data_IF_864368998667
#
_entry.id   IF_864368998667
#
_cell.length_a   1.000
_cell.length_b   1.000
_cell.length_c   1.000
_cell.angle_alpha   90.00
_cell.angle_beta   90.00
_cell.angle_gamma   90.00
#
_symmetry.space_group_name_H-M   'P 1'
#
loop_
_entity.id
_entity.type
_entity.pdbx_description
1 polymer ?
#
# COMPACT_ATOMS: atom_id res chain seq x y z
N UNK A 1 11.45 20.83 2.62
CA UNK A 1 12.47 20.52 4.00
C UNK A 1 14.08 20.45 2.72
N UNK A 2 14.80 20.46 3.66
CA UNK A 2 16.37 20.31 3.00
C UNK A 2 16.30 19.15 3.08
N UNK A 3 17.43 18.88 1.83
CA UNK A 3 17.98 17.46 1.31
C UNK A 3 18.13 16.36 2.87
N UNK A 4 17.89 15.02 2.67
CA UNK A 4 18.77 14.20 3.64
C UNK A 4 19.33 13.47 3.08
N UNK A 5 20.40 13.19 3.31
CA UNK A 5 21.52 11.57 2.73
C UNK A 5 21.60 10.87 3.76
N UNK A 6 21.49 9.55 3.74
CA UNK A 6 21.70 8.13 4.19
C UNK A 6 23.24 8.35 4.45
N UNK A 7 23.98 8.08 5.14
CA UNK A 7 25.49 7.71 4.96
C UNK A 7 25.82 6.56 5.58
N UNK A 8 26.81 5.72 5.05
CA UNK A 8 27.26 4.35 5.27
C UNK A 8 26.28 3.09 5.50
N UNK A 9 25.83 3.01 4.37
CA UNK A 9 24.32 2.26 4.53
C UNK A 9 25.13 0.74 3.34
N UNK A 10 24.93 -0.25 3.33
CA UNK A 10 24.64 -1.38 2.83
C UNK A 10 23.46 -1.25 1.84
N UNK A 11 22.88 -0.87 0.37
CA UNK A 11 22.39 -1.05 -0.54
C UNK A 11 21.45 -1.83 -1.17
N UNK A 12 20.56 -2.48 -1.02
CA UNK A 12 19.62 -3.49 -1.30
C UNK A 12 18.62 -3.10 -2.31
N UNK A 13 19.21 -2.61 -3.74
CA UNK A 13 17.59 -2.77 -4.44
C UNK A 13 17.72 -3.35 -5.51
N UNK A 14 16.85 -4.67 -5.56
CA UNK A 14 16.97 -5.57 -6.34
C UNK A 14 16.13 -5.27 -7.72
N UNK A 15 15.64 -4.19 -7.94
CA UNK A 15 15.00 -3.83 -9.21
C UNK A 15 15.77 -2.95 -10.18
N UNK A 16 17.16 -3.21 -9.51
CA UNK A 16 18.20 -1.96 -9.97
C UNK A 16 19.33 -2.77 -9.77
N UNK A 17 19.50 -4.42 -9.43
CA UNK A 17 20.41 -5.28 -8.80
C UNK A 17 21.55 -5.05 -8.09
N UNK A 18 21.11 -3.99 -6.96
CA UNK A 18 22.32 -3.15 -6.35
C UNK A 18 22.44 -4.32 -5.28
N UNK A 19 23.71 -4.17 -5.05
CA UNK A 19 23.92 -5.09 -3.47
C UNK A 19 24.92 -4.69 -3.23
N UNK A 20 25.53 -3.67 -2.77
CA UNK A 20 26.73 -2.77 -2.39
C UNK A 20 26.77 -1.53 -1.35
N UNK A 21 27.69 -1.31 -1.00
CA UNK A 21 27.96 0.14 0.20
C UNK A 21 27.88 1.25 -0.60
N UNK A 22 26.74 2.18 -0.77
CA UNK A 22 26.57 3.00 -1.23
C UNK A 22 25.71 4.30 -0.13
N UNK A 23 25.88 5.18 -0.28
CA UNK A 23 24.92 6.66 0.51
C UNK A 23 23.89 6.90 -0.65
N UNK A 24 22.72 7.52 0.02
CA UNK A 24 21.57 7.54 -1.10
C UNK A 24 21.16 8.95 -0.45
N UNK A 25 20.99 9.93 -1.36
CA UNK A 25 20.73 11.35 -1.39
C UNK A 25 19.16 11.75 -1.47
N UNK A 26 18.35 12.04 -0.76
CA UNK A 26 16.69 12.34 -0.68
C UNK A 26 16.42 13.91 -1.12
N UNK A 27 16.19 14.37 -2.04
CA UNK A 27 15.69 15.76 -2.10
C UNK A 27 13.85 15.57 -2.45
N UNK A 28 13.53 16.71 -2.06
CA UNK A 28 11.81 17.20 -1.99
C UNK A 28 11.10 15.65 -2.16
N UNK A 29 11.38 14.56 -1.21
CA UNK A 29 10.64 13.51 -0.86
C UNK A 29 10.83 12.39 -1.85
N UNK A 30 12.04 12.25 -2.89
CA UNK A 30 12.39 11.54 -3.77
C UNK A 30 14.21 11.54 -4.01
N UNK A 31 14.29 9.61 -4.26
CA UNK A 31 15.23 9.57 -4.30
C UNK A 31 16.44 10.31 -5.88
N UNK A 32 17.01 11.45 -5.06
CA UNK A 32 17.60 11.98 -6.64
C UNK A 32 18.88 11.82 -7.11
N UNK A 33 19.96 11.09 -6.13
CA UNK A 33 20.62 10.33 -6.25
C UNK A 33 21.55 9.11 -5.38
N UNK A 34 21.83 8.05 -6.18
CA UNK A 34 22.42 6.93 -5.09
C UNK A 34 24.13 7.34 -5.60
N UNK A 35 24.90 7.26 -4.50
CA UNK A 35 26.23 8.28 -4.79
C UNK A 35 27.51 6.89 -3.98
N UNK A 36 28.81 6.77 -4.46
CA UNK A 36 29.85 6.04 -3.78
C UNK A 36 29.30 6.73 -2.18
N UNK A 37 30.11 5.82 -1.31
CA UNK A 37 30.21 6.39 -0.18
C UNK A 37 31.43 7.34 0.37
N UNK A 38 30.97 7.94 1.15
CA UNK A 38 31.43 9.56 1.28
C UNK A 38 31.52 10.37 0.08
N UNK A 39 30.77 10.30 -1.03
CA UNK A 39 31.40 11.20 -1.95
C UNK A 39 30.38 12.64 -1.49
N UNK A 40 31.28 13.44 -1.81
CA UNK A 40 30.42 14.78 -1.73
C UNK A 40 29.24 15.48 -1.54
N UNK A 41 27.99 15.36 -0.93
CA UNK A 41 26.97 16.01 -0.93
C UNK A 41 26.42 16.81 -0.09
N UNK A 42 25.44 17.78 -0.25
CA UNK A 42 24.51 18.46 0.86
C UNK A 42 23.56 18.85 1.39
N UNK A 43 23.34 18.08 2.51
CA UNK A 43 22.13 17.76 3.03
C UNK A 43 22.57 17.46 4.42
N UNK A 44 21.01 17.41 5.31
CA UNK A 44 21.40 16.78 6.64
C UNK A 44 21.67 15.42 6.36
N UNK A 45 22.91 14.99 6.86
CA UNK A 45 23.30 13.68 7.07
C UNK A 45 22.46 12.72 8.21
N UNK A 46 22.31 11.46 8.11
CA UNK A 46 21.88 10.43 8.91
C UNK A 46 22.96 9.55 8.81
N UNK A 47 23.41 9.03 9.84
CA UNK A 47 24.76 7.86 9.65
C UNK A 47 23.33 6.48 9.45
N UNK A 48 23.59 5.49 8.71
CA UNK A 48 23.11 4.02 8.93
C UNK A 48 24.32 3.39 8.26
N UNK A 49 25.67 3.52 8.93
CA UNK A 49 26.41 2.36 9.28
C UNK A 49 26.31 1.38 10.03
N UNK A 50 26.29 -0.06 9.21
CA UNK A 50 26.10 -1.40 9.85
C UNK A 50 24.44 -1.68 9.70
N UNK A 51 23.95 -0.70 8.65
CA UNK A 51 22.01 -1.30 8.36
C UNK A 51 22.08 -1.48 7.42
N UNK A 52 21.28 -1.72 6.66
CA UNK A 52 20.78 -2.57 5.20
C UNK A 52 19.92 -0.86 4.82
N UNK A 53 20.05 -0.55 3.97
CA UNK A 53 19.75 0.54 2.73
C UNK A 53 18.47 -0.19 2.15
N UNK A 54 17.02 0.00 2.21
CA UNK A 54 16.25 -0.78 0.93
C UNK A 54 15.09 0.06 0.99
N UNK A 55 14.79 0.03 -0.54
CA UNK A 55 12.98 0.60 -0.71
C UNK A 55 12.10 0.09 -0.14
N UNK A 56 11.08 0.79 0.53
CA UNK A 56 10.36 0.90 1.61
C UNK A 56 9.68 -0.17 1.28
N UNK A 57 8.91 -1.49 2.21
CA UNK A 57 8.69 -2.61 1.93
C UNK A 57 6.97 -2.44 1.49
N UNK A 58 6.57 -3.48 0.51
CA UNK A 58 5.03 -3.32 0.66
C UNK A 58 3.85 -4.57 0.68
N UNK A 59 3.24 -4.46 1.55
CA UNK A 59 2.51 -5.18 2.18
C UNK A 59 0.95 -5.31 1.08
N UNK A 60 0.95 -6.27 0.69
CA UNK A 60 -0.26 -6.16 -0.29
C UNK A 60 -1.68 -6.98 0.23
N UNK A 61 -1.87 -7.17 1.36
CA UNK A 61 -2.57 -7.85 2.13
C UNK A 61 -2.71 -7.46 3.75
N UNK A 62 -3.68 -6.20 4.15
CA UNK A 62 -3.14 -6.15 5.85
C UNK A 62 -5.11 -5.57 6.17
N UNK A 63 -5.16 -5.80 7.14
CA UNK A 63 -6.47 -5.67 8.01
C UNK A 63 -6.38 -4.44 8.66
N UNK A 64 -6.89 -2.95 8.60
CA UNK A 64 -7.30 -2.38 9.23
C UNK A 64 -7.86 -2.07 9.85
N UNK A 65 -9.41 -2.69 10.15
CA UNK A 65 -10.26 -3.20 10.93
C UNK A 65 -11.63 -1.50 10.05
N UNK A 66 -11.16 -0.88 10.28
CA UNK A 66 -11.54 0.47 10.20
C UNK A 66 -12.00 1.15 8.61
N UNK A 67 -13.52 0.86 8.20
CA UNK A 67 -14.30 1.27 9.32
C UNK A 67 -15.59 -0.04 9.80
N UNK A 68 -15.59 0.17 11.39
CA UNK A 68 -16.55 -0.88 11.77
C UNK A 68 -16.01 -1.57 13.05
N UNK A 69 -14.92 -1.72 12.69
CA UNK A 69 -14.15 -2.77 13.72
C UNK A 69 -12.90 -1.75 14.57
N UNK A 70 -12.95 -1.16 14.68
CA UNK A 70 -11.74 -0.07 15.33
C UNK A 70 -11.36 0.07 16.64
N UNK A 71 -12.19 -0.75 17.51
CA UNK A 71 -11.86 -1.50 18.49
C UNK A 71 -10.61 -2.50 18.35
N UNK A 72 -10.39 -3.22 17.43
CA UNK A 72 -9.61 -3.98 16.61
C UNK A 72 -8.23 -3.46 16.42
N UNK A 73 -8.44 -1.98 15.66
CA UNK A 73 -6.99 -1.66 14.94
C UNK A 73 -7.86 -0.25 13.84
N UNK A 74 -7.51 1.04 14.16
CA UNK A 74 -7.53 1.77 13.06
C UNK A 74 -6.80 2.23 12.42
N UNK A 75 -6.99 2.83 10.58
CA UNK A 75 -5.94 2.99 9.86
C UNK A 75 -4.63 3.88 10.50
N UNK A 76 -5.35 4.64 10.96
CA UNK A 76 -3.69 5.35 11.93
C UNK A 76 -2.48 4.53 12.65
N UNK A 77 -3.07 3.64 13.76
CA UNK A 77 -2.53 2.56 14.42
C UNK A 77 -2.01 1.96 13.46
N UNK A 78 -2.51 1.28 12.54
CA UNK A 78 -2.57 0.29 11.42
C UNK A 78 -0.88 0.62 10.38
N UNK A 79 -0.97 2.22 10.21
CA UNK A 79 -0.20 2.40 9.08
C UNK A 79 0.67 2.85 10.15
N UNK A 80 0.88 3.59 11.76
CA UNK A 80 1.99 3.24 12.59
C UNK A 80 2.70 1.96 12.37
N UNK A 81 1.93 0.68 12.78
CA UNK A 81 2.68 -0.33 12.59
C UNK A 81 3.40 -0.67 11.76
N UNK A 82 2.71 -0.63 10.52
CA UNK A 82 2.96 -0.78 9.02
C UNK A 82 5.03 0.08 9.31
N UNK A 83 4.42 1.61 9.12
CA UNK A 83 6.27 2.09 9.18
C UNK A 83 7.66 1.12 10.47
N UNK A 84 6.59 1.13 11.60
CA UNK A 84 7.87 0.66 12.57
C UNK A 84 8.12 -0.61 11.97
N UNK A 85 7.53 -1.61 11.07
CA UNK A 85 7.75 -2.87 10.44
C UNK A 85 8.78 -2.54 9.41
N UNK A 86 8.73 -1.58 8.77
CA UNK A 86 10.09 -1.06 7.41
C UNK A 86 9.03 -1.19 5.94
N UNK A 87 7.40 -1.40 6.43
CA UNK A 87 6.55 -1.42 5.34
C UNK A 87 5.92 0.36 5.14
N UNK A 88 5.97 0.67 4.09
CA UNK A 88 5.85 1.97 3.20
C UNK A 88 4.96 2.21 2.76
N UNK A 89 4.06 1.18 2.14
CA UNK A 89 2.72 0.90 1.15
C UNK A 89 2.18 -0.32 1.93
N UNK A 90 0.47 -0.03 2.18
CA UNK A 90 -0.02 -0.89 2.35
C UNK A 90 -1.30 -1.44 1.84
N UNK A 91 -1.76 -2.63 1.30
CA UNK A 91 -3.50 -2.55 0.54
C UNK A 91 -4.02 -3.35 1.79
N UNK A 92 -4.93 -2.59 1.95
CA UNK A 92 -6.03 -3.02 3.22
C UNK A 92 -7.34 -3.85 2.15
N UNK A 93 -7.74 -4.57 3.12
CA UNK A 93 -8.40 -5.90 2.98
C UNK A 93 -10.09 -5.58 3.34
N UNK A 94 -11.04 -5.86 1.97
CA UNK A 94 -12.41 -5.14 1.95
C UNK A 94 -13.51 -5.62 3.02
N UNK A 95 -12.85 -6.59 4.06
CA UNK A 95 -13.58 -7.07 4.87
C UNK A 95 -13.75 -6.47 6.43
N UNK A 96 -14.23 -4.78 5.93
CA UNK A 96 -14.68 -3.89 7.24
C UNK A 96 -16.29 -4.01 6.76
N UNK A 97 -16.70 -3.06 7.98
CA UNK A 97 -18.27 -2.50 8.04
C UNK A 97 -18.59 -1.17 8.18
N UNK A 98 -19.25 -0.44 6.99
CA UNK A 98 -19.37 -1.52 5.83
C UNK A 98 -18.30 -2.13 4.43
N UNK A 99 -17.99 -2.79 3.82
CA UNK A 99 -17.14 -3.43 3.22
C UNK A 99 -17.31 -2.35 1.88
N UNK A 100 -15.88 -2.13 1.27
CA UNK A 100 -15.79 -1.23 0.00
C UNK A 100 -16.21 -1.12 -1.42
N UNK A 101 -17.70 -1.63 -0.77
CA UNK A 101 -18.37 -2.55 -2.30
C UNK A 101 -19.35 -1.25 -2.71
N UNK A 102 -18.70 -0.33 -2.93
CA UNK A 102 -19.37 0.89 -3.43
C UNK A 102 -18.49 2.37 -3.52
N UNK A 103 -18.53 2.78 -4.63
CA UNK A 103 -17.42 4.25 -4.66
C UNK A 103 -17.66 5.43 -3.84
N UNK A 104 -18.40 5.65 -2.88
CA UNK A 104 -18.71 6.64 -1.44
C UNK A 104 -17.61 5.85 -0.51
N UNK A 105 -17.87 4.35 -0.09
CA UNK A 105 -17.10 3.36 0.59
C UNK A 105 -15.66 3.40 0.46
N UNK A 106 -14.87 3.62 -1.05
CA UNK A 106 -14.02 3.62 -1.06
C UNK A 106 -13.68 5.08 -0.93
N UNK A 107 -14.23 6.02 -1.49
CA UNK A 107 -13.77 7.75 -1.08
C UNK A 107 -13.66 8.03 0.37
N UNK A 108 -14.65 7.57 1.40
CA UNK A 108 -14.43 7.36 2.63
C UNK A 108 -13.84 6.73 3.31
N UNK A 109 -13.11 5.75 2.43
CA UNK A 109 -11.74 4.82 3.36
C UNK A 109 -10.29 6.34 2.90
N UNK A 110 -10.37 6.26 1.63
CA UNK A 110 -9.47 7.34 1.39
C UNK A 110 -9.28 8.71 1.73
N UNK A 111 -10.69 9.20 2.02
CA UNK A 111 -10.98 10.72 3.26
C UNK A 111 -10.03 10.22 4.60
N UNK A 112 -10.14 9.43 5.47
CA UNK A 112 -9.88 8.82 6.41
C UNK A 112 -8.19 8.57 6.35
N UNK A 113 -7.73 8.03 5.23
CA UNK A 113 -6.62 7.28 5.51
C UNK A 113 -5.32 8.79 4.72
N UNK A 114 -5.56 9.82 4.47
CA UNK A 114 -5.41 11.05 4.17
C UNK A 114 -3.87 11.50 5.33
N UNK A 115 -4.05 11.14 6.48
CA UNK A 115 -3.35 11.42 7.23
C UNK A 115 -2.39 9.88 8.24
N UNK A 116 -2.56 9.13 7.29
CA UNK A 116 -2.16 7.93 7.63
C UNK A 116 -0.17 7.79 7.59
N UNK A 117 0.20 7.37 8.26
CA UNK A 117 2.12 7.22 8.50
C UNK A 117 2.60 6.62 7.31
N UNK A 118 1.73 5.78 6.83
CA UNK A 118 2.15 5.18 5.44
C UNK A 118 1.13 5.53 3.99
N UNK A 119 1.72 4.94 3.14
CA UNK A 119 0.54 5.13 1.94
C UNK A 119 -0.15 4.04 2.41
N UNK A 120 -1.51 4.23 1.97
CA UNK A 120 -2.81 3.30 2.52
C UNK A 120 -3.46 2.90 0.79
N UNK A 121 -3.47 1.83 0.41
CA UNK A 121 -4.39 1.31 -0.58
C UNK A 121 -5.45 0.67 -0.46
N UNK A 122 -7.05 0.35 -0.96
CA UNK A 122 -7.74 -0.30 -0.85
C UNK A 122 -7.64 -1.75 -1.34
N UNK A 123 -8.41 -2.81 -1.59
CA UNK A 123 -9.21 -3.36 -2.49
C UNK A 123 -10.49 -3.38 -2.16
N UNK A 124 -11.26 -3.26 -3.78
CA UNK A 124 -12.82 -3.69 -3.59
C UNK A 124 -13.37 -4.40 -3.66
N UNK A 125 -14.52 -4.64 -2.61
CA UNK A 125 -14.87 -6.53 -2.70
C UNK A 125 -15.59 -6.48 -4.32
N UNK A 126 -15.53 -7.86 -4.38
CA UNK A 126 -16.02 -8.52 -5.80
C UNK A 126 -17.63 -8.09 -5.29
N UNK A 127 -18.32 -8.55 -4.19
CA UNK A 127 -19.18 -8.94 -4.36
C UNK A 127 -20.13 -7.90 -3.36
N UNK A 128 -21.22 -6.96 -3.47
CA UNK A 128 -22.06 -6.82 -2.94
C UNK A 128 -22.10 -7.10 -1.61
N UNK A 129 -22.00 -6.48 -0.05
CA UNK A 129 -21.59 -6.54 1.00
C UNK A 129 -20.76 -8.13 0.86
N UNK A 130 -19.90 -8.43 0.31
CA UNK A 130 -19.01 -9.95 0.15
C UNK A 130 -20.14 -10.90 0.47
N UNK A 131 -21.07 -11.07 -0.56
CA UNK A 131 -21.93 -12.25 0.41
C UNK A 131 -21.59 -13.36 -0.80
N UNK A 132 -21.18 -12.87 -2.09
CA UNK A 132 -20.52 -14.13 -3.08
C UNK A 132 -21.56 -13.85 -4.24
N UNK A 133 -23.12 -13.71 -3.68
CA UNK A 133 -24.03 -13.63 -4.46
C UNK A 133 -24.08 -12.93 -6.32
N UNK A 134 -24.04 -11.42 -5.67
CA UNK A 134 -24.16 -10.25 -6.66
C UNK A 134 -22.81 -9.68 -6.88
N UNK A 135 -22.37 -9.28 -8.05
CA UNK A 135 -20.96 -8.69 -8.13
C UNK A 135 -21.28 -7.33 -7.75
N UNK A 136 -20.15 -6.65 -7.15
CA UNK A 136 -20.17 -4.96 -6.61
C UNK A 136 -20.33 -4.24 -8.49
N UNK A 137 -20.11 -2.83 -8.10
CA UNK A 137 -19.82 -1.82 -9.54
C UNK A 137 -18.44 -1.99 -9.52
N UNK A 138 -17.59 -2.98 -9.73
CA UNK A 138 -15.83 -3.16 -10.13
C UNK A 138 -15.27 -1.53 -10.49
N UNK A 139 -16.01 -1.43 -12.30
CA UNK A 139 -15.79 -0.42 -13.02
C UNK A 139 -15.78 0.91 -12.21
N UNK A 140 -16.89 1.28 -11.29
CA UNK A 140 -17.16 2.33 -10.07
C UNK A 140 -15.86 2.41 -8.99
N UNK A 141 -15.75 1.21 -8.50
CA UNK A 141 -14.55 0.68 -7.61
C UNK A 141 -13.21 1.53 -8.12
N UNK A 142 -13.12 0.90 -9.17
CA UNK A 142 -11.75 1.27 -10.20
C UNK A 142 -11.24 2.76 -9.90
N UNK A 143 -12.65 3.28 -10.47
CA UNK A 143 -12.95 4.88 -10.73
C UNK A 143 -12.50 5.74 -9.70
N UNK A 144 -13.20 4.89 -8.31
CA UNK A 144 -12.93 5.41 -6.95
C UNK A 144 -11.63 5.54 -6.30
N UNK A 145 -10.75 4.72 -7.19
CA UNK A 145 -9.60 4.56 -6.68
C UNK A 145 -8.84 3.33 -5.79
N UNK A 146 -9.63 1.76 -6.31
CA UNK A 146 -8.70 0.80 -5.33
C UNK A 146 -8.37 0.31 -6.06
N UNK A 147 -7.23 -0.37 -6.03
CA UNK A 147 -5.82 -1.27 -6.69
C UNK A 147 -6.56 -2.76 -6.59
N UNK A 148 -7.51 -3.02 -7.20
CA UNK A 148 -7.91 -5.00 -6.72
C UNK A 148 -8.82 -5.07 -6.49
N UNK A 149 -9.77 -5.95 -6.76
CA UNK A 149 -10.68 -6.93 -6.46
C UNK A 149 -10.57 -8.01 -5.71
N UNK A 150 -11.42 -7.91 -3.98
CA UNK A 150 -11.56 -9.44 -3.06
C UNK A 150 -12.34 -9.80 -2.54
N UNK A 151 -13.37 -10.43 -1.84
CA UNK A 151 -13.95 -10.73 -1.24
C UNK A 151 -13.93 -11.42 0.29
N UNK A 152 -11.91 -11.54 0.07
CA UNK A 152 -11.03 -11.89 1.56
C UNK A 152 -11.94 -11.67 2.83
N UNK A 153 -11.63 -12.90 3.67
CA UNK A 153 -12.00 -13.44 4.83
C UNK A 153 -13.44 -14.58 4.15
N UNK A 154 -14.05 -14.25 3.20
CA UNK A 154 -14.96 -15.44 2.95
C UNK A 154 -15.15 -15.76 0.70
N UNK A 155 -15.24 -16.99 0.87
CA UNK A 155 -14.65 -17.18 -1.01
C UNK A 155 -16.01 -16.82 -1.66
N UNK A 156 -15.63 -16.79 -2.54
CA UNK A 156 -16.74 -16.23 -3.79
C UNK A 156 -17.09 -17.74 -4.43
N UNK A 157 -18.27 -18.31 -3.89
CA UNK A 157 -18.64 -19.79 -3.97
C UNK A 157 -19.67 -19.99 -5.11
N UNK A 158 -19.94 -19.16 -5.95
CA UNK A 158 -20.48 -19.43 -7.38
C UNK A 158 -19.13 -18.82 -8.15
N UNK A 159 -18.93 -19.67 -9.01
CA UNK A 159 -17.28 -19.64 -10.25
C UNK A 159 -18.15 -19.10 -11.23
N UNK A 160 -19.62 -18.89 -11.24
CA UNK A 160 -20.07 -17.59 -12.30
C UNK A 160 -19.79 -16.50 -12.14
N UNK A 161 -19.93 -15.93 -10.97
CA UNK A 161 -19.74 -14.91 -10.56
C UNK A 161 -18.37 -14.61 -10.39
N UNK A 162 -17.79 -15.49 -9.90
CA UNK A 162 -16.19 -15.14 -10.00
C UNK A 162 -15.36 -15.26 -11.16
N UNK A 163 -15.92 -16.02 -12.49
CA UNK A 163 -15.79 -15.82 -13.46
C UNK A 163 -15.73 -14.33 -14.20
N UNK A 164 -17.36 -14.12 -13.99
CA UNK A 164 -17.55 -12.92 -14.55
C UNK A 164 -16.93 -11.78 -14.00
N UNK A 165 -16.34 -11.87 -12.65
CA UNK A 165 -15.31 -10.37 -11.89
C UNK A 165 -13.96 -10.49 -12.51
N UNK A 166 -13.46 -11.43 -12.72
CA UNK A 166 -11.93 -11.66 -14.05
C UNK A 166 -12.50 -11.30 -15.26
N UNK A 167 -13.84 -11.57 -15.65
CA UNK A 167 -13.65 -10.76 -17.22
C UNK A 167 -14.39 -9.31 -17.46
N UNK A 168 -15.10 -8.83 -15.84
CA UNK A 168 -14.56 -7.60 -16.06
C UNK A 168 -13.52 -6.82 -15.19
N UNK A 169 -12.96 -7.51 -14.66
CA UNK A 169 -11.06 -7.05 -14.38
C UNK A 169 -10.47 -6.79 -15.36
N UNK A 170 -10.61 -7.99 -15.96
CA UNK A 170 -9.60 -7.67 -17.26
C UNK A 170 -9.70 -6.83 -18.04
N UNK A 171 -10.50 -5.82 -19.19
CA UNK A 171 -10.62 -4.97 -19.26
C UNK A 171 -10.35 -3.39 -18.60
N UNK A 172 -10.87 -3.39 -17.21
CA UNK A 172 -10.75 -2.46 -16.26
C UNK A 172 -8.94 -2.36 -15.75
N UNK A 173 -8.28 -3.36 -16.07
CA UNK A 173 -6.53 -3.76 -15.74
C UNK A 173 -6.72 -3.60 -14.50
N UNK A 174 -7.01 -3.66 -13.31
CA UNK A 174 -6.88 -4.20 -12.10
C UNK A 174 -7.09 -5.94 -11.77
N UNK A 175 -6.20 -6.46 -10.81
CA UNK A 175 -6.07 -8.06 -10.17
C UNK A 175 -7.09 -8.36 -9.69
#
# INVERSE_FOLDING_TARGET
MGNIILRGGHLIDPSQGIDEPKDVVIADGKIAKIISPGAKASGREIDVTGHIVAPGLVDIHVHLREPGYEYKETIATGAEAAVAGGVTSVVAMPNTDPPPDTADAVRGFYKRAETAACHVYTTGAITRSRKGEQLAELADLAAAGVVGFSDDGDPVGNTRTLLHAMEYSQPIGLP
#
